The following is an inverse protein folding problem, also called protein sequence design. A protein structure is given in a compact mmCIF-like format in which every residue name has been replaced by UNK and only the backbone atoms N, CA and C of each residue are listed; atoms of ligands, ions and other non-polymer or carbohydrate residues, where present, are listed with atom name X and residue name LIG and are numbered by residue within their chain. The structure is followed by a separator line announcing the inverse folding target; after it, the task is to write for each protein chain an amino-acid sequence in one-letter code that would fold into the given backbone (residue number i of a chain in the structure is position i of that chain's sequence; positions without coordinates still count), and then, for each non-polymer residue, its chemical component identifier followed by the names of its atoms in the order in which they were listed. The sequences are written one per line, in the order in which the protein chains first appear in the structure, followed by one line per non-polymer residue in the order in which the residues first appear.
data_IF_045938371557
#
_entry.id   IF_045938371557
#
_cell.length_a   1.000
_cell.length_b   1.000
_cell.length_c   1.000
_cell.angle_alpha   90.00
_cell.angle_beta   90.00
_cell.angle_gamma   90.00
#
_symmetry.space_group_name_H-M   'P 1'
#
loop_
_entity.id
_entity.type
_entity.pdbx_description
1 polymer ?
#
# COMPACT_ATOMS: atom_id res chain seq x y z
N UNK A 1 -45.89 -14.25 10.59
CA UNK A 1 -45.71 -14.65 8.61
C UNK A 1 -44.40 -14.78 9.21
N UNK A 2 -43.53 -15.71 9.10
CA UNK A 2 -42.18 -16.34 9.13
C UNK A 2 -41.38 -15.91 7.94
N UNK A 3 -40.74 -15.07 7.32
CA UNK A 3 -39.75 -14.98 6.13
C UNK A 3 -38.76 -15.73 6.62
N UNK A 4 -38.23 -16.61 5.64
CA UNK A 4 -36.75 -17.52 5.97
C UNK A 4 -36.06 -16.26 5.51
N UNK A 5 -35.52 -16.24 6.96
CA UNK A 5 -34.26 -15.13 6.57
C UNK A 5 -33.33 -16.07 5.65
N UNK A 6 -32.99 -15.07 5.02
CA UNK A 6 -31.69 -15.52 3.96
C UNK A 6 -30.26 -15.58 4.66
N UNK A 7 -29.75 -16.58 5.46
CA UNK A 7 -28.72 -16.62 6.63
C UNK A 7 -27.43 -16.14 6.26
N UNK A 8 -27.41 -14.56 5.57
CA UNK A 8 -26.60 -13.91 4.85
C UNK A 8 -26.46 -12.72 6.36
N UNK A 9 -25.40 -12.63 6.58
CA UNK A 9 -25.60 -10.64 7.65
C UNK A 9 -24.47 -10.28 7.23
N UNK A 10 -25.09 -8.92 7.12
CA UNK A 10 -23.83 -8.13 6.52
C UNK A 10 -23.58 -6.68 7.62
N UNK A 11 -22.02 -6.57 7.63
CA UNK A 11 -21.32 -5.78 8.75
C UNK A 11 -20.72 -4.46 8.13
N UNK A 12 -21.54 -3.27 8.60
CA UNK A 12 -20.87 -2.17 7.78
C UNK A 12 -19.54 -1.23 8.30
N UNK A 13 -19.34 -0.48 7.55
CA UNK A 13 -17.75 0.04 8.21
C UNK A 13 -18.34 1.10 9.19
N UNK A 14 -18.29 1.72 10.54
CA UNK A 14 -17.99 2.54 11.30
C UNK A 14 -18.15 4.34 10.76
N UNK A 15 -18.99 5.01 11.01
CA UNK A 15 -18.98 6.06 10.15
C UNK A 15 -18.36 6.71 10.72
N UNK A 16 -17.30 6.91 11.89
CA UNK A 16 -16.00 7.62 12.50
C UNK A 16 -14.77 7.40 11.99
N UNK A 17 -15.35 5.92 11.42
CA UNK A 17 -14.28 5.53 11.15
C UNK A 17 -13.72 5.97 9.53
N UNK A 18 -15.24 5.61 8.65
CA UNK A 18 -15.07 5.96 7.21
C UNK A 18 -14.68 7.15 7.11
N UNK A 19 -15.48 8.27 7.83
CA UNK A 19 -15.38 9.40 7.98
C UNK A 19 -13.82 10.18 7.89
N UNK A 20 -12.95 9.52 8.95
CA UNK A 20 -11.45 9.91 9.60
C UNK A 20 -10.33 9.04 8.28
N UNK A 21 -10.79 7.70 7.55
CA UNK A 21 -10.12 7.64 6.52
C UNK A 21 -10.43 7.82 5.27
N UNK A 22 -11.70 8.42 5.11
CA UNK A 22 -12.31 9.30 3.25
C UNK A 22 -11.08 10.38 3.73
N UNK A 23 -11.15 11.04 4.98
CA UNK A 23 -10.47 12.68 5.11
C UNK A 23 -8.98 12.62 4.79
N UNK A 24 -8.39 11.42 5.46
CA UNK A 24 -7.07 11.21 5.40
C UNK A 24 -6.33 10.76 3.93
N UNK A 25 -7.27 10.37 3.18
CA UNK A 25 -6.75 9.65 1.59
C UNK A 25 -7.40 10.61 1.06
N UNK A 26 -8.32 11.02 0.71
CA UNK A 26 -8.66 12.72 -0.11
C UNK A 26 -7.64 13.61 0.54
N UNK A 27 -7.26 13.80 1.48
CA UNK A 27 -5.66 14.87 1.51
C UNK A 27 -4.66 14.02 1.36
N UNK A 28 -4.46 12.89 1.25
CA UNK A 28 -3.06 12.37 0.66
C UNK A 28 -3.16 12.62 -1.04
N UNK A 29 -4.64 12.29 -1.49
CA UNK A 29 -4.99 12.17 -2.71
C UNK A 29 -4.74 13.74 -3.40
N UNK A 30 -5.04 14.89 -2.51
CA UNK A 30 -4.72 16.04 -3.18
C UNK A 30 -3.47 16.43 -3.05
N UNK A 31 -2.54 16.02 -1.71
CA UNK A 31 -1.27 16.40 -1.85
C UNK A 31 -0.50 15.65 -2.98
N UNK A 32 -0.76 14.49 -3.17
CA UNK A 32 -0.08 13.67 -4.54
C UNK A 32 -0.20 14.51 -6.21
N UNK A 33 -1.82 15.09 -6.06
CA UNK A 33 -2.32 15.63 -7.23
C UNK A 33 -1.44 16.81 -7.42
N UNK A 34 -1.55 17.64 -6.32
CA UNK A 34 -0.85 19.09 -6.52
C UNK A 34 0.54 18.64 -6.47
N UNK A 35 1.11 17.89 -6.26
CA UNK A 35 2.66 17.74 -6.25
C UNK A 35 2.92 17.37 -7.29
N UNK A 36 2.12 16.42 -8.15
CA UNK A 36 2.24 16.24 -10.00
C UNK A 36 2.87 17.02 -10.89
N UNK A 37 1.13 18.29 -10.27
CA UNK A 37 1.29 19.18 -11.37
C UNK A 37 2.31 19.89 -10.85
N UNK A 38 2.56 20.39 -10.06
CA UNK A 38 4.12 20.88 -9.56
C UNK A 38 5.38 20.65 -10.31
N UNK A 39 5.56 19.00 -10.08
CA UNK A 39 6.77 18.78 -10.68
C UNK A 39 6.53 18.26 -12.18
N UNK A 40 5.60 18.21 -13.10
CA UNK A 40 5.19 18.62 -13.93
C UNK A 40 5.53 19.93 -14.67
N UNK A 41 4.69 20.54 -14.09
CA UNK A 41 5.00 22.72 -14.28
C UNK A 41 6.42 22.44 -14.53
N UNK A 42 7.44 22.02 -13.52
CA UNK A 42 9.10 22.36 -12.97
C UNK A 42 9.17 21.60 -14.47
N UNK A 43 8.68 20.54 -14.45
CA UNK A 43 9.95 20.00 -15.82
C UNK A 43 9.76 20.71 -16.89
N UNK A 44 8.13 20.84 -17.64
CA UNK A 44 7.73 21.34 -18.87
C UNK A 44 8.78 23.07 -18.33
N UNK A 45 8.56 23.29 -17.85
CA UNK A 45 9.55 24.79 -17.67
C UNK A 45 10.62 25.03 -17.75
N UNK A 46 11.63 23.76 -17.06
CA UNK A 46 12.89 23.41 -17.31
C UNK A 46 13.06 22.99 -18.73
N UNK A 47 12.50 22.09 -19.70
CA UNK A 47 12.62 21.68 -20.73
C UNK A 47 12.21 22.91 -21.93
N UNK A 48 11.89 24.25 -21.35
CA UNK A 48 12.05 25.36 -22.19
C UNK A 48 13.68 26.40 -21.94
N UNK A 49 13.87 25.84 -21.20
CA UNK A 49 15.72 26.03 -21.03
C UNK A 49 16.25 25.71 -21.06
N UNK A 50 15.84 25.00 -22.09
CA UNK A 50 16.96 23.06 -22.67
C UNK A 50 17.35 23.66 -23.60
N UNK A 51 18.84 24.59 -23.88
CA UNK A 51 19.53 24.40 -25.01
C UNK A 51 21.10 23.80 -25.03
N UNK A 52 20.82 22.51 -25.23
CA UNK A 52 22.52 21.66 -25.50
C UNK A 52 22.22 20.74 -25.93
N UNK A 53 23.28 20.84 -27.28
CA UNK A 53 23.42 19.07 -27.65
C UNK A 53 23.46 18.10 -26.95
N UNK A 54 23.33 17.49 -27.69
CA UNK A 54 23.24 16.18 -26.82
C UNK A 54 24.79 15.42 -26.39
N UNK A 55 25.22 15.32 -24.92
CA UNK A 55 26.20 14.72 -24.36
C UNK A 55 26.34 13.69 -24.10
N UNK A 56 27.54 13.02 -24.19
CA UNK A 56 28.00 11.94 -23.48
C UNK A 56 27.80 11.72 -21.85
N UNK A 57 27.68 12.80 -21.00
CA UNK A 57 27.49 12.52 -19.69
C UNK A 57 26.52 13.67 -19.17
N UNK A 58 25.43 12.77 -17.90
CA UNK A 58 24.60 13.37 -17.34
C UNK A 58 24.83 14.71 -16.95
N UNK A 59 24.05 15.55 -17.39
CA UNK A 59 24.10 16.81 -16.72
C UNK A 59 23.41 16.94 -15.60
N UNK A 60 23.52 18.11 -14.77
CA UNK A 60 22.82 18.12 -13.76
C UNK A 60 21.43 18.69 -14.07
N UNK A 61 21.20 19.15 -15.25
CA UNK A 61 19.68 19.41 -15.77
C UNK A 61 18.89 18.25 -15.97
N UNK A 62 19.81 17.21 -17.23
CA UNK A 62 19.48 15.87 -17.11
C UNK A 62 18.78 15.12 -16.18
N UNK A 63 19.43 15.12 -15.06
CA UNK A 63 19.47 14.56 -13.45
C UNK A 63 18.21 15.35 -12.66
N UNK A 64 17.95 16.71 -13.08
CA UNK A 64 16.81 17.39 -12.65
C UNK A 64 15.37 17.24 -13.31
N UNK A 65 15.90 16.72 -14.65
CA UNK A 65 14.89 16.77 -15.55
C UNK A 65 14.65 15.29 -15.14
N UNK A 66 14.90 14.61 -15.02
CA UNK A 66 14.81 12.86 -14.98
C UNK A 66 13.81 12.51 -13.73
N UNK A 67 14.39 13.47 -12.41
CA UNK A 67 14.01 13.56 -11.70
C UNK A 67 12.48 14.47 -11.41
N UNK A 68 12.45 15.24 -11.29
CA UNK A 68 11.16 15.68 -12.10
C UNK A 68 9.69 14.94 -12.73
N UNK A 69 10.29 14.21 -13.97
CA UNK A 69 9.48 13.23 -14.31
C UNK A 69 9.54 12.15 -13.57
N UNK A 70 9.97 11.84 -12.63
CA UNK A 70 9.90 10.57 -12.30
C UNK A 70 8.68 10.56 -10.93
N UNK A 71 9.24 12.02 -10.50
CA UNK A 71 8.06 12.72 -8.96
C UNK A 71 6.51 12.72 -9.92
N UNK A 72 6.68 12.90 -10.92
CA UNK A 72 5.26 13.19 -11.76
C UNK A 72 4.41 12.03 -11.96
N UNK A 73 5.42 10.97 -12.30
CA UNK A 73 5.05 9.52 -12.51
C UNK A 73 4.63 8.77 -11.10
N UNK A 74 5.35 9.18 -10.29
CA UNK A 74 5.32 8.11 -9.02
C UNK A 74 4.08 8.94 -8.09
N UNK A 75 3.94 10.52 -8.34
CA UNK A 75 2.51 10.98 -7.78
C UNK A 75 1.47 10.51 -8.26
N UNK A 76 1.03 10.73 -9.62
CA UNK A 76 0.31 9.87 -9.93
C UNK A 76 0.01 8.92 -10.06
N UNK A 77 0.76 7.59 -10.15
CA UNK A 77 0.85 6.03 -9.43
C UNK A 77 -0.19 5.98 -8.02
N UNK A 78 0.73 6.79 -7.08
CA UNK A 78 0.51 7.03 -6.23
C UNK A 78 -0.85 7.72 -5.87
N UNK A 79 -1.62 8.36 -6.75
CA UNK A 79 -2.82 9.18 -6.72
C UNK A 79 -4.08 8.24 -7.45
N UNK A 80 -3.81 7.69 -7.92
CA UNK A 80 -4.80 6.12 -8.72
C UNK A 80 -4.50 5.52 -7.44
N UNK A 81 -3.89 4.71 -6.82
CA UNK A 81 -3.90 3.71 -6.26
C UNK A 81 -4.85 4.32 -4.98
N UNK A 82 -4.53 5.26 -4.34
CA UNK A 82 -5.58 6.34 -3.14
C UNK A 82 -6.78 6.46 -3.51
N UNK A 83 -7.49 7.07 -4.77
CA UNK A 83 -8.85 6.85 -5.66
C UNK A 83 -8.98 5.58 -5.37
N UNK A 84 -8.58 4.52 -5.98
CA UNK A 84 -8.87 3.02 -5.99
C UNK A 84 -9.51 2.88 -4.56
N UNK A 85 -8.35 3.09 -3.34
CA UNK A 85 -8.88 3.07 -2.14
C UNK A 85 -9.97 3.65 -1.82
N UNK A 86 -10.10 4.97 -1.90
CA UNK A 86 -11.52 5.46 -1.53
C UNK A 86 -12.85 4.89 -2.69
N UNK A 87 -12.48 4.36 -3.31
CA UNK A 87 -13.85 4.23 -4.26
C UNK A 87 -14.06 2.61 -3.51
N UNK A 88 -13.16 2.14 -2.84
CA UNK A 88 -13.49 0.54 -2.12
C UNK A 88 -14.05 1.05 -0.29
N UNK A 89 -13.36 2.10 0.20
CA UNK A 89 -13.65 2.27 1.10
C UNK A 89 -15.28 2.88 0.85
N UNK A 90 -15.67 3.20 -0.23
CA UNK A 90 -17.21 3.79 -0.21
C UNK A 90 -17.70 2.40 -0.80
N UNK A 91 -17.51 1.88 -1.79
CA UNK A 91 -18.42 0.68 -1.27
C UNK A 91 -18.61 -0.02 -0.42
N UNK A 92 -17.19 -0.08 0.49
CA UNK A 92 -17.43 -1.14 1.80
C UNK A 92 -18.68 -0.43 2.84
N UNK A 93 -18.72 0.95 3.03
CA UNK A 93 -19.82 1.63 3.62
C UNK A 93 -20.80 1.85 3.04
N UNK A 94 -20.93 1.84 1.76
CA UNK A 94 -22.90 1.35 1.25
C UNK A 94 -23.13 -0.11 0.74
N UNK A 95 -22.01 -1.18 0.92
CA UNK A 95 -22.85 -2.46 0.24
C UNK A 95 -22.29 -3.29 1.73
N UNK A 96 -21.50 -2.78 2.50
CA UNK A 96 -20.74 -4.04 3.71
C UNK A 96 -19.32 -4.14 3.67
N UNK A 97 -18.64 -4.52 4.87
CA UNK A 97 -17.63 -4.46 4.56
C UNK A 97 -17.27 -6.30 5.10
N UNK A 98 -17.98 -6.95 5.91
CA UNK A 98 -18.67 -8.09 5.68
C UNK A 98 -19.62 -8.76 5.70
N UNK A 99 -19.47 -9.83 4.64
CA UNK A 99 -20.70 -10.75 4.57
C UNK A 99 -20.47 -12.20 5.23
N UNK A 100 -21.40 -12.79 5.95
CA UNK A 100 -21.66 -14.08 6.68
C UNK A 100 -22.70 -14.38 6.27
N UNK A 101 -22.22 -15.24 5.20
CA UNK A 101 -23.23 -16.52 4.94
C UNK A 101 -23.30 -18.25 6.02
N UNK A 102 -24.18 -18.74 5.89
CA UNK A 102 -23.90 -20.21 6.20
C UNK A 102 -22.47 -20.88 5.92
N UNK A 103 -22.12 -21.10 4.37
CA UNK A 103 -21.07 -21.47 4.56
C UNK A 103 -19.84 -20.63 3.75
N UNK A 104 -19.83 -19.53 3.52
CA UNK A 104 -19.14 -18.71 3.37
C UNK A 104 -18.97 -17.34 4.15
N UNK A 105 -17.70 -16.43 3.89
CA UNK A 105 -17.42 -16.02 4.50
C UNK A 105 -16.58 -14.41 3.51
N UNK A 106 -17.61 -13.42 3.09
CA UNK A 106 -16.59 -12.37 2.26
C UNK A 106 -15.87 -11.20 3.18
N UNK A 107 -15.02 -10.56 2.69
CA UNK A 107 -14.46 -10.08 3.77
C UNK A 107 -13.93 -8.73 2.53
N UNK A 108 -13.96 -7.45 3.01
CA UNK A 108 -13.03 -6.55 2.60
C UNK A 108 -11.75 -5.54 3.51
N UNK A 109 -10.91 -6.12 2.99
CA UNK A 109 -9.83 -5.04 3.81
C UNK A 109 -9.62 -3.86 3.41
N UNK A 110 -10.42 -3.10 4.09
CA UNK A 110 -10.45 -1.31 4.42
C UNK A 110 -9.68 -0.65 5.50
N UNK A 111 -8.75 -1.50 5.52
CA UNK A 111 -8.12 -0.80 6.71
C UNK A 111 -6.99 0.31 6.81
N UNK A 112 -6.99 1.42 7.12
CA UNK A 112 -6.06 2.91 6.98
C UNK A 112 -4.92 2.50 6.71
N UNK A 113 -4.45 1.20 7.27
CA UNK A 113 -2.86 0.79 6.84
C UNK A 113 -2.49 0.36 5.54
N UNK A 114 -3.87 0.50 4.69
CA UNK A 114 -3.45 0.70 3.00
C UNK A 114 -2.86 1.98 2.44
N UNK A 115 -3.47 2.51 2.74
CA UNK A 115 -2.75 4.53 2.61
C UNK A 115 -1.25 4.48 3.26
N UNK A 116 -0.82 4.28 4.58
CA UNK A 116 0.42 3.68 4.91
C UNK A 116 0.99 2.77 3.76
N UNK A 117 1.26 1.84 3.53
CA UNK A 117 1.48 1.10 2.69
C UNK A 117 1.61 1.40 0.91
N UNK A 118 0.33 2.46 0.81
CA UNK A 118 0.85 3.20 -0.60
C UNK A 118 2.18 4.39 -0.14
N UNK A 119 2.18 5.11 0.74
CA UNK A 119 3.16 5.82 1.29
C UNK A 119 4.26 5.28 1.03
N UNK A 120 4.74 4.22 2.05
CA UNK A 120 5.93 3.88 1.81
C UNK A 120 6.59 2.67 0.72
N UNK A 121 5.33 2.08 -0.43
CA UNK A 121 5.73 1.80 -1.71
C UNK A 121 6.17 3.14 -2.13
N UNK A 122 5.83 4.20 -2.39
CA UNK A 122 6.39 5.41 -3.36
C UNK A 122 7.04 6.02 -2.17
N UNK A 123 7.67 5.88 -1.37
CA UNK A 123 8.66 6.71 -0.80
C UNK A 123 10.40 5.41 -0.90
N UNK A 124 10.17 4.26 -1.38
CA UNK A 124 10.99 3.54 -1.28
C UNK A 124 11.36 4.17 -2.64
N UNK A 125 10.07 3.79 -4.03
CA UNK A 125 10.23 4.27 -5.16
C UNK A 125 11.26 5.31 -5.52
N UNK A 126 10.71 6.43 -4.42
CA UNK A 126 11.70 7.84 -4.30
C UNK A 126 12.85 7.39 -4.50
N UNK A 127 13.51 6.12 -3.39
CA UNK A 127 14.73 6.56 -2.61
C UNK A 127 15.56 5.60 -3.96
N UNK A 128 14.78 4.98 -4.23
CA UNK A 128 15.66 3.72 -5.43
C UNK A 128 15.73 4.81 -6.72
N UNK A 129 15.07 5.89 -7.20
CA UNK A 129 15.25 6.75 -8.19
C UNK A 129 16.69 7.14 -8.02
N UNK A 130 16.58 8.03 -6.42
CA UNK A 130 18.12 8.78 -6.02
C UNK A 130 19.41 7.83 -6.23
N UNK A 131 19.00 6.70 -5.85
CA UNK A 131 20.20 6.02 -5.82
C UNK A 131 21.02 5.49 -7.39
N UNK A 132 19.53 5.64 -8.16
CA UNK A 132 19.40 5.16 -9.97
C UNK A 132 21.03 6.59 -10.02
N UNK A 133 20.34 7.88 -10.15
CA UNK A 133 21.12 9.00 -10.15
C UNK A 133 22.27 9.12 -9.37
N UNK A 134 22.23 8.76 -7.90
CA UNK A 134 23.92 8.81 -7.71
C UNK A 134 24.75 7.98 -7.74
N UNK A 135 24.15 6.80 -8.66
CA UNK A 135 25.19 5.77 -9.28
C UNK A 135 25.47 6.08 -10.96
N UNK A 136 24.94 7.25 -11.08
CA UNK A 136 25.49 7.50 -12.60
C UNK A 136 26.13 8.76 -12.71
N UNK A 137 26.03 9.36 -10.90
CA UNK A 137 27.03 10.44 -11.23
C UNK A 137 28.09 10.30 -11.45
N UNK A 138 28.84 9.33 -11.58
CA UNK A 138 30.53 9.24 -11.88
C UNK A 138 30.82 8.87 -13.09
N UNK A 139 29.76 8.60 -14.13
CA UNK A 139 29.67 9.08 -15.27
C UNK A 139 30.02 10.51 -16.09
N UNK A 140 29.63 11.52 -15.04
CA UNK A 140 30.13 12.75 -15.15
C UNK A 140 31.83 13.08 -15.15
N UNK A 141 32.02 12.19 -14.15
CA UNK A 141 33.42 12.27 -13.64
C UNK A 141 34.87 11.59 -14.89
N UNK A 142 34.21 11.21 -15.57
CA UNK A 142 34.66 10.52 -17.02
C UNK A 142 34.94 11.45 -17.75
N UNK A 143 34.09 12.47 -18.08
CA UNK A 143 34.16 13.59 -18.94
C UNK A 143 34.96 14.36 -18.36
N UNK A 144 35.40 15.03 -16.93
CA UNK A 144 35.97 15.73 -16.19
C UNK A 144 37.75 15.06 -16.46
N UNK A 145 37.75 14.18 -16.54
CA UNK A 145 39.20 13.53 -16.66
C UNK A 145 39.48 13.98 -17.82
N UNK A 146 38.88 13.87 -18.84
CA UNK A 146 39.76 14.66 -19.84
C UNK A 146 40.11 15.75 -20.02
N UNK A 147 40.17 16.94 -19.48
CA UNK A 147 40.41 18.57 -19.29
C UNK A 147 41.70 18.07 -18.28
N UNK A 148 42.35 17.12 -17.75
CA UNK A 148 43.75 17.06 -17.16
C UNK A 148 44.51 17.26 -18.01
N UNK A 149 45.83 18.32 -17.97
CA UNK A 149 46.87 18.43 -18.57
C UNK A 149 48.17 17.49 -18.15
N UNK A 150 47.95 17.10 -16.98
CA UNK A 150 48.70 16.15 -16.46
C UNK A 150 48.64 14.31 -17.02
N UNK A 151 49.58 13.83 -17.60
CA UNK A 151 49.64 12.63 -18.13
C UNK A 151 48.89 11.64 -16.76
N UNK A 152 49.89 11.48 -15.78
CA UNK A 152 49.73 10.58 -14.66
C UNK A 152 48.65 10.68 -13.75
N UNK A 153 48.60 12.22 -13.50
CA UNK A 153 46.83 12.66 -12.63
C UNK A 153 45.19 12.14 -13.78
N UNK A 154 45.86 12.05 -15.18
CA UNK A 154 44.91 11.80 -16.05
C UNK A 154 44.62 10.33 -15.68
N UNK A 155 45.20 9.31 -15.86
CA UNK A 155 45.70 7.93 -15.82
C UNK A 155 44.80 7.74 -14.59
N UNK A 156 45.51 8.43 -13.79
CA UNK A 156 44.93 7.70 -12.01
C UNK A 156 43.26 7.80 -11.51
N UNK A 157 43.34 9.49 -12.68
CA UNK A 157 41.58 10.18 -12.20
C UNK A 157 40.66 9.29 -13.48
N UNK A 158 40.88 9.08 -13.92
CA UNK A 158 40.11 8.23 -15.35
C UNK A 158 40.18 6.77 -14.95
N UNK A 159 41.05 6.14 -14.27
CA UNK A 159 40.78 4.85 -13.87
C UNK A 159 39.81 4.53 -12.22
N UNK A 160 40.11 5.68 -11.31
CA UNK A 160 39.58 5.81 -10.23
C UNK A 160 37.90 6.05 -10.73
N UNK A 161 37.83 6.98 -11.84
CA UNK A 161 36.58 7.57 -12.26
C UNK A 161 35.28 6.09 -13.23
N UNK A 162 36.21 5.20 -13.44
CA UNK A 162 35.79 4.34 -14.54
C UNK A 162 35.64 3.10 -13.59
N UNK A 163 36.22 2.75 -12.46
CA UNK A 163 35.75 2.04 -11.14
C UNK A 163 34.71 2.49 -10.48
N UNK A 164 34.66 3.33 -10.35
CA UNK A 164 33.30 4.23 -9.63
C UNK A 164 32.15 3.93 -10.51
N UNK A 165 32.20 4.50 -11.62
CA UNK A 165 31.56 4.33 -12.78
C UNK A 165 31.02 2.67 -13.09
N UNK A 166 31.68 1.62 -13.17
CA UNK A 166 31.61 0.24 -12.71
C UNK A 166 30.52 0.05 -11.60
N UNK A 167 30.98 0.82 -10.04
CA UNK A 167 30.52 0.60 -8.96
C UNK A 167 28.85 1.48 -9.27
N UNK A 168 29.03 2.39 -9.54
CA UNK A 168 27.80 3.52 -9.66
C UNK A 168 26.60 2.80 -10.42
N UNK A 169 27.43 2.26 -11.93
CA UNK A 169 26.24 1.25 -12.92
C UNK A 169 25.59 0.08 -11.81
N UNK A 170 26.51 -0.64 -10.84
CA UNK A 170 25.88 -1.96 -10.54
C UNK A 170 24.48 -1.23 -9.88
N UNK A 171 24.90 -0.57 -8.64
CA UNK A 171 24.03 0.54 -7.88
C UNK A 171 22.85 0.70 -8.48
N UNK A 172 23.08 1.34 -9.82
CA UNK A 172 21.72 2.51 -10.95
C UNK A 172 20.91 0.86 -11.06
N UNK A 173 21.68 -0.26 -11.06
CA UNK A 173 21.22 -1.47 -12.43
C UNK A 173 20.01 -2.07 -11.62
N UNK A 174 20.46 -2.56 -9.80
CA UNK A 174 19.81 -3.13 -8.78
C UNK A 174 18.61 -1.74 -8.02
N UNK A 175 18.93 -0.83 -8.01
CA UNK A 175 17.80 -0.14 -7.68
C UNK A 175 16.95 0.10 -8.88
N UNK A 176 16.55 0.08 -10.08
CA UNK A 176 16.34 0.48 -11.38
C UNK A 176 15.28 -1.08 -11.20
N UNK A 177 16.09 -2.09 -11.02
CA UNK A 177 14.88 -3.14 -11.00
C UNK A 177 14.24 -3.46 -9.72
N UNK A 178 14.74 -2.94 -8.49
CA UNK A 178 13.50 -2.73 -7.48
C UNK A 178 12.30 -1.39 -8.44
N UNK A 179 12.79 -0.80 -8.85
CA UNK A 179 11.25 0.52 -8.90
C UNK A 179 10.68 -0.33 -10.60
N UNK A 180 11.17 -1.41 -11.02
CA UNK A 180 10.23 -2.15 -12.03
C UNK A 180 9.48 -3.21 -11.35
N UNK A 181 9.83 -4.16 -10.45
CA UNK A 181 9.20 -4.73 -9.33
C UNK A 181 7.97 -3.96 -8.54
N UNK A 182 8.44 -3.13 -7.95
CA UNK A 182 7.30 -1.92 -7.54
C UNK A 182 6.23 -1.45 -8.34
N UNK A 183 6.66 -1.26 -10.03
CA UNK A 183 5.53 -0.63 -10.54
C UNK A 183 4.57 -2.47 -11.08
N UNK A 184 5.38 -3.16 -11.23
CA UNK A 184 4.32 -4.36 -11.16
C UNK A 184 3.93 -5.06 -9.87
N UNK A 185 4.18 -4.81 -8.83
CA UNK A 185 3.69 -4.80 -7.01
C UNK A 185 2.52 -3.68 -7.43
N UNK A 186 2.84 -2.61 -7.86
CA UNK A 186 1.57 -1.79 -7.57
C UNK A 186 0.06 -1.78 -8.27
N UNK A 187 0.82 -2.61 -9.95
CA UNK A 187 -0.91 -3.46 -10.65
C UNK A 187 -1.45 -4.27 -10.13
N UNK A 188 -0.48 -5.22 -9.68
CA UNK A 188 -1.06 -6.20 -8.71
C UNK A 188 -1.54 -6.07 -7.23
N UNK A 189 -1.37 -4.78 -6.58
CA UNK A 189 -2.08 -4.23 -5.37
C UNK A 189 -3.16 -3.16 -5.98
N UNK A 190 -2.97 -2.84 -6.66
CA UNK A 190 -4.02 -2.12 -6.93
C UNK A 190 -5.55 -3.47 -8.07
N UNK A 191 -5.31 -4.42 -8.05
CA UNK A 191 -6.18 -5.52 -8.04
C UNK A 191 -6.59 -5.85 -7.09
N UNK A 192 -5.78 -6.51 -6.10
CA UNK A 192 -6.36 -6.22 -4.53
C UNK A 192 -6.60 -5.55 -3.80
N UNK A 193 -6.51 -4.29 -3.75
CA UNK A 193 -6.93 -3.06 -3.19
C UNK A 193 -8.37 -3.09 -3.17
N UNK A 194 -9.14 -3.58 -1.40
CA UNK A 194 -10.47 -3.59 -1.57
C UNK A 194 -11.22 -4.57 -2.03
N UNK A 195 -10.36 -5.26 -2.87
CA UNK A 195 -11.59 -6.38 -3.69
C UNK A 195 -11.98 -7.62 -2.64
N UNK A 196 -12.76 -7.75 -2.79
CA UNK A 196 -13.78 -8.79 -1.68
C UNK A 196 -13.02 -10.05 -2.01
N UNK A 197 -12.66 -10.57 -0.67
CA UNK A 197 -12.22 -12.26 -0.45
C UNK A 197 -13.44 -12.51 0.45
N UNK A 198 -13.53 -14.42 -1.03
CA UNK A 198 -14.40 -14.62 -0.38
C UNK A 198 -13.74 -16.16 0.02
N UNK A 199 -14.37 -16.63 1.53
CA UNK A 199 -13.20 -17.42 2.02
C UNK A 199 -14.82 -18.93 2.53
N UNK A 200 -14.30 -20.29 1.98
CA UNK A 200 -15.20 -20.78 2.65
C UNK A 200 -15.20 -21.35 3.49
N UNK A 201 -16.36 -21.35 4.67
CA UNK A 201 -16.38 -22.05 6.01
C UNK A 201 -16.26 -23.41 6.30
N UNK A 202 -15.14 -23.85 6.54
CA UNK A 202 -14.59 -25.55 6.20
C UNK A 202 -13.61 -26.12 7.27
N UNK A 203 -13.53 -27.28 7.84
CA UNK A 203 -12.23 -27.67 8.89
C UNK A 203 -10.76 -26.90 8.65
N UNK A 204 -10.56 -26.40 7.11
CA UNK A 204 -9.17 -26.12 6.59
C UNK A 204 -9.02 -24.33 6.94
N UNK A 205 -10.27 -23.93 7.26
CA UNK A 205 -10.63 -22.19 7.12
C UNK A 205 -9.90 -22.26 9.13
N UNK A 206 -8.78 -21.45 9.23
CA UNK A 206 -8.67 -20.78 10.24
C UNK A 206 -9.17 -19.47 10.63
N UNK A 207 -10.05 -19.06 11.32
CA UNK A 207 -10.07 -17.80 12.12
C UNK A 207 -9.26 -17.48 13.40
N UNK A 208 -9.31 -16.50 13.44
CA UNK A 208 -8.45 -15.93 14.86
C UNK A 208 -8.69 -14.61 15.17
N UNK A 209 -8.65 -14.40 16.55
CA UNK A 209 -9.30 -12.81 16.72
C UNK A 209 -7.88 -12.61 18.07
N UNK A 210 -7.07 -11.70 17.34
CA UNK A 210 -6.48 -10.93 18.39
C UNK A 210 -6.67 -9.62 18.62
N UNK A 211 -6.99 -9.15 19.73
CA UNK A 211 -6.47 -7.58 20.44
C UNK A 211 -7.57 -7.31 19.47
N UNK A 212 -8.73 -7.51 19.18
CA UNK A 212 -9.84 -6.96 18.26
C UNK A 212 -9.87 -7.12 16.71
N UNK A 213 -8.63 -7.60 16.14
CA UNK A 213 -8.18 -7.86 14.96
C UNK A 213 -8.38 -9.67 14.22
N UNK A 214 -9.30 -9.66 13.44
CA UNK A 214 -9.98 -11.38 12.68
C UNK A 214 -8.84 -11.39 11.69
N UNK A 215 -8.24 -12.58 11.95
CA UNK A 215 -7.61 -12.90 10.98
C UNK A 215 -7.70 -14.38 10.34
N UNK A 216 -7.94 -14.28 9.00
CA UNK A 216 -8.41 -15.57 8.52
C UNK A 216 -7.77 -16.19 7.60
N UNK A 217 -7.30 -17.30 7.94
CA UNK A 217 -6.34 -18.14 6.93
C UNK A 217 -6.77 -19.22 6.15
N UNK A 218 -6.70 -19.48 5.01
CA UNK A 218 -7.58 -20.79 4.45
C UNK A 218 -6.52 -21.11 3.38
N UNK A 219 -5.89 -22.51 3.50
CA UNK A 219 -4.64 -22.83 2.50
C UNK A 219 -5.34 -22.66 1.13
N UNK A 220 -4.01 -22.05 0.57
CA UNK A 220 -4.02 -21.34 -0.78
C UNK A 220 -4.60 -20.14 -1.21
N UNK A 221 -5.43 -19.83 -0.49
CA UNK A 221 -5.92 -18.49 -0.27
C UNK A 221 -5.38 -17.28 0.31
N UNK A 222 -5.28 -15.82 0.14
CA UNK A 222 -4.63 -14.82 0.43
C UNK A 222 -5.16 -14.79 1.81
N UNK A 223 -4.11 -14.78 2.68
CA UNK A 223 -4.85 -14.09 4.33
C UNK A 223 -5.42 -12.72 4.50
N UNK A 224 -6.28 -12.91 5.36
CA UNK A 224 -7.19 -11.40 5.32
C UNK A 224 -6.93 -11.04 6.68
N UNK A 225 -7.05 -10.34 7.36
CA UNK A 225 -6.44 -9.36 8.23
C UNK A 225 -7.07 -8.25 8.89
N UNK A 226 -8.39 -8.12 9.46
CA UNK A 226 -9.49 -7.13 9.39
C UNK A 226 -8.94 -6.85 10.63
N UNK A 227 -9.12 -5.24 11.02
CA UNK A 227 -9.27 -4.85 12.16
C UNK A 227 -10.83 -4.43 12.62
N UNK A 228 -11.20 -5.11 13.66
CA UNK A 228 -12.95 -5.23 13.89
C UNK A 228 -13.51 -3.70 14.41
N UNK A 229 -12.29 -2.84 14.97
CA UNK A 229 -12.02 -1.51 15.55
C UNK A 229 -12.96 -0.86 13.93
N UNK A 230 -12.91 -1.15 13.23
CA UNK A 230 -13.49 -0.37 11.72
C UNK A 230 -14.56 -0.47 11.41
N UNK A 231 -15.40 -1.42 12.16
CA UNK A 231 -16.91 -1.94 12.24
C UNK A 231 -17.51 -1.34 12.91
N UNK A 232 -18.90 -0.91 12.41
CA UNK A 232 -19.93 0.37 13.41
C UNK A 232 -20.12 -0.97 14.76
N UNK A 233 -20.63 0.01 16.23
CA UNK A 233 -20.11 -0.70 17.12
C UNK A 233 -21.30 -1.20 17.50
N UNK A 234 -22.54 -1.09 16.88
CA UNK A 234 -23.43 -2.66 17.01
C UNK A 234 -23.33 -3.47 16.22
N UNK A 235 -22.93 -3.27 15.35
CA UNK A 235 -22.36 -4.41 14.32
C UNK A 235 -21.13 -4.87 14.52
N UNK A 236 -20.45 -4.50 15.51
CA UNK A 236 -18.99 -5.27 15.86
C UNK A 236 -19.75 -6.08 16.72
N UNK A 237 -20.46 -5.64 18.10
CA UNK A 237 -20.99 -6.87 19.28
C UNK A 237 -21.90 -7.71 18.54
N UNK A 238 -22.75 -7.37 17.45
CA UNK A 238 -23.30 -8.49 16.50
C UNK A 238 -23.09 -9.37 15.86
N UNK A 239 -21.61 -9.12 15.56
CA UNK A 239 -20.49 -10.05 14.75
C UNK A 239 -19.82 -11.03 15.96
N UNK A 240 -19.53 -10.70 17.04
CA UNK A 240 -19.08 -11.02 17.74
C UNK A 240 -19.95 -12.48 18.56
N UNK A 241 -21.12 -11.39 19.15
CA UNK A 241 -21.98 -12.40 19.31
C UNK A 241 -22.67 -13.54 18.53
N UNK A 242 -23.11 -13.36 17.00
CA UNK A 242 -23.26 -14.26 16.10
C UNK A 242 -21.81 -15.32 15.47
N UNK A 243 -20.75 -14.53 15.49
CA UNK A 243 -19.48 -16.00 15.77
C UNK A 243 -19.72 -16.61 16.94
N UNK A 244 -19.47 -16.41 18.36
CA UNK A 244 -20.21 -17.00 19.34
C UNK A 244 -20.60 -17.82 19.73
N UNK A 245 -22.15 -17.30 18.87
CA UNK A 245 -23.40 -18.26 18.91
C UNK A 245 -23.59 -19.58 17.94
N UNK A 246 -22.51 -19.21 16.63
CA UNK A 246 -22.40 -20.22 15.47
C UNK A 246 -20.90 -21.02 16.29
N UNK A 247 -20.51 -20.77 16.71
CA UNK A 247 -18.74 -21.07 17.37
C UNK A 247 -19.34 -22.24 18.58
N UNK A 248 -20.22 -21.49 19.42
CA UNK A 248 -20.78 -22.21 20.79
C UNK A 248 -21.78 -23.55 20.30
N UNK A 249 -22.48 -22.99 19.46
CA UNK A 249 -23.46 -24.05 18.83
C UNK A 249 -23.01 -24.98 17.95
N UNK A 250 -21.89 -24.96 16.65
CA UNK A 250 -21.64 -25.73 15.98
C UNK A 250 -20.39 -27.04 16.62
N UNK A 251 -20.57 -28.13 16.62
CA UNK A 251 -20.12 -28.95 17.19
C UNK A 251 -18.64 -29.06 15.96
N UNK A 252 -17.65 -28.57 17.17
CA UNK A 252 -16.07 -28.43 16.99
C UNK A 252 -15.70 -28.50 15.53
N UNK A 253 -15.86 -27.56 14.95
CA UNK A 253 -15.55 -28.16 13.26
C UNK A 253 -14.65 -27.34 12.59
N UNK A 254 -14.38 -25.82 13.24
CA UNK A 254 -13.97 -24.58 12.31
C UNK A 254 -12.80 -23.90 13.10
N UNK A 255 -12.24 -24.22 13.89
CA UNK A 255 -11.10 -24.15 15.13
C UNK A 255 -11.54 -24.02 16.33
N UNK A 256 -10.59 -25.27 17.15
CA UNK A 256 -10.65 -25.63 19.01
C UNK A 256 -10.05 -24.11 19.25
N UNK A 257 -9.36 -23.02 19.05
CA UNK A 257 -8.71 -21.67 19.73
C UNK A 257 -9.60 -20.95 20.14
N UNK A 258 -10.37 -20.00 19.80
CA UNK A 258 -11.09 -19.23 19.57
C UNK A 258 -12.26 -18.88 20.97
N UNK A 259 -12.59 -19.71 21.12
CA UNK A 259 -13.82 -19.74 22.64
C UNK A 259 -13.42 -18.96 23.60
N UNK A 260 -12.01 -18.59 23.91
CA UNK A 260 -11.56 -18.03 24.95
C UNK A 260 -11.46 -16.26 24.49
N UNK A 261 -10.96 -16.21 23.56
CA UNK A 261 -10.34 -14.98 22.22
C UNK A 261 -11.80 -14.60 22.05
N UNK A 262 -12.49 -14.80 21.69
CA UNK A 262 -14.23 -13.98 21.35
C UNK A 262 -14.79 -13.47 23.07
N UNK A 263 -14.50 -14.33 23.63
CA UNK A 263 -15.11 -13.52 25.23
C UNK A 263 -13.89 -12.79 25.59
N UNK A 264 -13.00 -12.30 25.75
CA UNK A 264 -11.72 -11.29 25.76
C UNK A 264 -12.09 -10.28 24.59
N UNK A 265 -12.63 -10.47 23.49
CA UNK A 265 -12.86 -9.64 22.56
C UNK A 265 -14.23 -8.62 22.69
N UNK A 266 -15.21 -9.59 23.36
CA UNK A 266 -16.62 -8.82 23.94
C UNK A 266 -16.41 -8.23 24.97
N UNK A 267 -15.84 -8.81 25.95
CA UNK A 267 -15.27 -7.91 27.52
C UNK A 267 -14.48 -5.96 26.68
N UNK A 268 -13.74 -6.31 26.11
CA UNK A 268 -13.13 -5.37 25.63
C UNK A 268 -13.76 -4.38 25.07
N UNK A 269 -14.88 -4.92 24.10
CA UNK A 269 -15.92 -3.95 23.55
C UNK A 269 -16.80 -3.57 24.02
N UNK A 270 -17.75 -4.06 25.54
CA UNK A 270 -18.23 -3.76 26.45
C UNK A 270 -17.94 -2.77 27.59
N UNK A 271 -16.15 -2.82 27.56
CA UNK A 271 -15.58 -1.66 28.46
C UNK A 271 -15.64 -0.33 28.19
N UNK A 272 -15.54 -0.62 26.69
CA UNK A 272 -15.43 0.59 26.15
C UNK A 272 -16.53 1.69 25.89
N UNK A 273 -18.00 0.59 25.60
CA UNK A 273 -18.84 0.95 25.59
C UNK A 273 -19.50 1.95 26.81
N UNK A 274 -18.91 1.57 28.19
CA UNK A 274 -19.51 1.87 29.37
C UNK A 274 -18.15 3.33 29.45
N UNK A 275 -17.46 3.25 28.93
CA UNK A 275 -16.24 4.52 28.98
C UNK A 275 -16.86 5.61 28.54
N UNK A 276 -17.70 5.40 27.67
CA UNK A 276 -18.74 6.65 26.40
C UNK A 276 -20.13 7.14 27.21
N UNK A 277 -20.55 6.64 28.13
CA UNK A 277 -21.34 7.00 29.12
C UNK A 277 -21.05 8.02 30.02
#
# INVERSE_FOLDING_TARGET
MKQPASDTYIFHLGRTAYQRTRLLGVLMAVALFLGALGSAWACGWMWGTYRHDFTFYLKWQDALVGLLGFLTFAMLKGDILITRFLFALHQGYRKGTFLVSEHSLEVRDLSPLNLSSIFWMMNSEFWCFVAVLVGLVPAILVGWTLHITQPLLLVLATGSALLLSLAGLVVSIVAFSFILIGCVGAISFTKSLGAPQTYELSNRTMVRIDDCQLTIIYPGAQESLVDLRLLDKEDRHFLLDLLRERWNNAQQVWNPMLGEEIEQALRESEERRAVLV
#
